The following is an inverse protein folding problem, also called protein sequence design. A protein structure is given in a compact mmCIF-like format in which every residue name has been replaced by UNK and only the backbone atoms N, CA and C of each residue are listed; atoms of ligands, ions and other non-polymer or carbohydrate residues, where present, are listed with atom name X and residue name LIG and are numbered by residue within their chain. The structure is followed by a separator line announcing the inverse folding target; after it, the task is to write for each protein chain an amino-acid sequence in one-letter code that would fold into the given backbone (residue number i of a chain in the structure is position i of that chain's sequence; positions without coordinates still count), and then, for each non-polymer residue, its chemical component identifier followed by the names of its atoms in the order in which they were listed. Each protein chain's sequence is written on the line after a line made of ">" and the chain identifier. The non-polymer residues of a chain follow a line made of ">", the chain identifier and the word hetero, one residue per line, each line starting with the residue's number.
data_IF_698371774866
#
_entry.id   IF_698371774866
#
_cell.length_a   1.000
_cell.length_b   1.000
_cell.length_c   1.000
_cell.angle_alpha   90.00
_cell.angle_beta   90.00
_cell.angle_gamma   90.00
#
_symmetry.space_group_name_H-M   'P 1'
#
loop_
_entity.id
_entity.type
_entity.pdbx_description
1 polymer ?
#
# COMPACT_ATOMS: atom_id res chain seq x y z
N UNK A 1 4.50 -25.95 15.05
CA UNK A 1 4.10 -25.51 13.71
C UNK A 1 2.54 -26.20 13.42
N UNK A 2 2.78 -27.48 13.66
CA UNK A 2 1.29 -28.40 12.94
C UNK A 2 0.14 -28.01 13.77
N UNK A 3 -0.31 -27.28 14.61
CA UNK A 3 -1.47 -26.73 15.39
C UNK A 3 -1.51 -25.49 14.57
N UNK A 4 -0.90 -24.38 14.08
CA UNK A 4 -0.94 -23.54 13.98
C UNK A 4 -1.42 -23.81 12.24
N UNK A 5 -1.05 -25.20 11.29
CA UNK A 5 -1.49 -25.45 10.07
C UNK A 5 -2.89 -25.90 10.41
N UNK A 6 -2.97 -26.59 11.61
CA UNK A 6 -4.48 -27.04 11.72
C UNK A 6 -5.48 -25.94 12.17
N UNK A 7 -4.73 -25.20 12.76
CA UNK A 7 -5.99 -23.75 12.96
C UNK A 7 -6.43 -23.15 11.50
N UNK A 8 -5.39 -22.78 10.83
CA UNK A 8 -5.38 -22.35 9.24
C UNK A 8 -6.77 -23.19 8.65
N UNK A 9 -6.61 -24.57 8.64
CA UNK A 9 -7.33 -25.14 7.89
C UNK A 9 -8.92 -25.51 8.62
N UNK A 10 -8.70 -25.36 9.87
CA UNK A 10 -10.15 -25.10 11.04
C UNK A 10 -11.05 -23.97 10.31
N UNK A 11 -10.10 -22.82 10.18
CA UNK A 11 -10.42 -21.76 10.27
C UNK A 11 -11.64 -21.42 9.18
N UNK A 12 -11.43 -22.19 7.80
CA UNK A 12 -12.37 -22.61 6.99
C UNK A 12 -13.60 -22.97 6.89
N UNK A 13 -14.12 -23.73 8.33
CA UNK A 13 -15.39 -24.03 9.32
C UNK A 13 -15.86 -23.20 9.99
N UNK A 14 -15.21 -21.80 10.24
CA UNK A 14 -15.50 -21.09 11.22
C UNK A 14 -16.52 -20.11 10.66
N UNK A 15 -17.72 -19.38 11.39
CA UNK A 15 -18.41 -18.57 11.18
C UNK A 15 -18.46 -17.71 10.44
N UNK A 16 -16.71 -16.99 10.66
CA UNK A 16 -16.56 -16.20 9.85
C UNK A 16 -16.43 -16.19 8.50
N UNK A 17 -15.41 -17.49 8.37
CA UNK A 17 -15.13 -17.95 6.90
C UNK A 17 -16.39 -18.23 5.84
N UNK A 18 -17.42 -18.82 6.86
CA UNK A 18 -18.79 -19.40 5.81
C UNK A 18 -19.52 -18.15 5.75
N UNK A 19 -19.48 -17.15 6.38
CA UNK A 19 -20.33 -15.82 6.05
C UNK A 19 -20.08 -15.03 5.19
N UNK A 20 -18.70 -14.97 5.13
CA UNK A 20 -17.57 -13.97 3.79
C UNK A 20 -17.85 -15.20 2.68
N UNK A 21 -17.77 -16.56 2.89
CA UNK A 21 -18.02 -17.37 1.07
C UNK A 21 -19.45 -16.91 0.53
N UNK A 22 -20.54 -17.15 1.99
CA UNK A 22 -21.80 -17.14 1.06
C UNK A 22 -22.03 -15.40 0.65
N UNK A 23 -21.26 -14.55 0.88
CA UNK A 23 -20.87 -12.83 0.31
C UNK A 23 -20.71 -13.01 -0.98
N UNK A 24 -19.35 -13.22 -1.07
CA UNK A 24 -18.89 -13.54 -2.04
C UNK A 24 -19.31 -14.50 -3.09
N UNK A 25 -19.78 -15.55 -3.08
CA UNK A 25 -20.33 -16.27 -3.85
C UNK A 25 -19.02 -17.88 -3.95
N UNK A 26 -18.52 -17.60 -3.15
CA UNK A 26 -17.33 -18.87 -2.79
C UNK A 26 -17.99 -20.40 -2.71
N UNK A 27 -17.59 -21.22 -3.28
CA UNK A 27 -18.03 -22.73 -2.98
C UNK A 27 -17.71 -23.20 -1.88
N UNK A 28 -18.93 -23.72 -0.71
CA UNK A 28 -17.85 -24.40 0.41
C UNK A 28 -17.42 -25.99 0.15
N UNK A 29 -17.72 -26.10 -1.21
CA UNK A 29 -16.75 -27.78 -1.91
C UNK A 29 -15.26 -27.32 -2.27
N UNK A 30 -14.93 -25.87 -1.83
CA UNK A 30 -13.20 -25.49 -1.60
C UNK A 30 -12.63 -25.60 -0.59
N UNK A 31 -11.88 -25.27 -0.22
CA UNK A 31 -10.89 -25.14 0.82
C UNK A 31 -9.85 -24.12 0.80
N UNK A 32 -9.12 -24.42 1.99
CA UNK A 32 -7.87 -23.37 2.18
C UNK A 32 -6.75 -23.82 2.13
N UNK A 33 -5.63 -23.15 1.64
CA UNK A 33 -4.26 -23.82 1.38
C UNK A 33 -3.55 -22.85 2.46
N UNK A 34 -2.51 -23.38 3.09
CA UNK A 34 -1.49 -22.93 3.89
C UNK A 34 -0.24 -22.66 3.39
N UNK A 35 0.40 -21.48 3.40
CA UNK A 35 1.86 -21.03 3.14
C UNK A 35 2.75 -21.01 4.17
N UNK A 36 3.68 -21.66 4.36
CA UNK A 36 4.56 -21.87 5.65
C UNK A 36 6.24 -20.71 4.51
N UNK A 37 6.32 -19.93 5.40
CA UNK A 37 7.30 -18.72 4.69
C UNK A 37 8.22 -18.28 6.25
N UNK A 38 9.54 -18.53 5.90
CA UNK A 38 10.56 -17.81 7.13
C UNK A 38 9.93 -16.74 7.32
N UNK A 39 10.38 -16.00 8.99
CA UNK A 39 10.26 -14.64 8.73
C UNK A 39 11.30 -13.52 8.57
N UNK A 40 11.09 -12.75 8.33
CA UNK A 40 12.19 -11.42 7.78
C UNK A 40 11.74 -10.35 9.22
N UNK A 41 12.44 -9.53 10.03
CA UNK A 41 12.97 -9.12 10.69
C UNK A 41 13.23 -7.50 11.12
N UNK A 42 11.99 -6.38 10.58
CA UNK A 42 12.35 -5.35 10.51
C UNK A 42 12.75 -4.61 11.50
N UNK A 43 12.35 -5.32 12.98
CA UNK A 43 12.88 -4.80 14.45
C UNK A 43 14.56 -5.58 14.46
N UNK A 44 15.20 -6.29 13.69
CA UNK A 44 16.55 -6.87 13.81
C UNK A 44 17.29 -5.93 14.48
N UNK A 45 17.34 -4.53 13.97
CA UNK A 45 18.56 -3.47 14.14
C UNK A 45 18.01 -2.24 14.11
N UNK A 46 18.80 -0.60 13.98
CA UNK A 46 18.27 0.04 13.46
C UNK A 46 18.98 0.81 12.58
N UNK A 47 19.39 -0.32 11.62
CA UNK A 47 19.38 -0.45 9.70
C UNK A 47 17.85 -1.41 9.22
N UNK A 48 17.27 -2.05 10.01
CA UNK A 48 16.25 -2.44 9.71
C UNK A 48 14.84 -1.97 9.84
N UNK A 49 14.03 -2.29 8.65
CA UNK A 49 12.61 -1.70 9.13
C UNK A 49 11.82 -2.53 8.19
N UNK A 50 10.26 -2.11 8.05
CA UNK A 50 9.30 -2.25 7.43
C UNK A 50 8.84 -1.48 6.93
N UNK A 51 7.85 -1.64 5.62
CA UNK A 51 6.63 -0.94 5.00
C UNK A 51 5.97 -0.91 3.93
N UNK A 52 5.31 -0.33 3.42
CA UNK A 52 4.15 -0.19 2.42
C UNK A 52 4.41 0.93 1.27
N UNK A 53 4.93 -0.20 0.00
CA UNK A 53 4.91 1.53 -1.28
C UNK A 53 4.01 0.62 -2.43
N UNK A 54 3.45 1.42 -2.97
CA UNK A 54 2.84 2.13 -4.05
C UNK A 54 3.94 2.67 -4.86
N UNK A 55 3.55 1.65 -6.14
CA UNK A 55 4.43 2.19 -7.42
C UNK A 55 3.92 3.56 -7.85
N UNK A 56 2.91 3.97 -7.81
CA UNK A 56 2.41 5.17 -8.25
C UNK A 56 2.03 6.22 -7.29
N UNK A 57 1.84 7.37 -7.18
CA UNK A 57 1.29 8.33 -6.14
C UNK A 57 -0.06 8.87 -6.03
N UNK A 58 -0.57 8.48 -4.90
CA UNK A 58 -2.22 8.37 -4.93
C UNK A 58 -2.62 10.11 -5.29
N UNK A 59 -1.45 11.06 -5.23
CA UNK A 59 -2.13 12.29 -5.54
C UNK A 59 -1.36 13.21 -6.38
N UNK A 60 -0.63 12.76 -7.09
CA UNK A 60 0.28 13.03 -7.98
C UNK A 60 -0.59 12.44 -9.54
N UNK A 61 -1.14 12.59 -10.84
CA UNK A 61 -1.57 12.36 -11.96
C UNK A 61 -0.58 11.88 -12.46
N UNK A 62 -0.76 11.18 -13.31
CA UNK A 62 0.08 10.23 -14.36
C UNK A 62 0.66 9.17 -14.39
N UNK A 63 0.89 8.53 -15.39
CA UNK A 63 1.31 6.48 -15.97
C UNK A 63 2.54 6.59 -15.38
N UNK A 64 3.59 7.46 -14.50
CA UNK A 64 5.04 7.10 -14.37
C UNK A 64 4.97 6.76 -12.96
N UNK A 65 5.81 5.95 -12.82
CA UNK A 65 6.09 5.29 -11.43
C UNK A 65 6.53 6.32 -10.82
N UNK A 66 6.24 6.54 -9.55
CA UNK A 66 6.78 7.55 -8.49
C UNK A 66 6.43 6.90 -7.07
N UNK A 67 7.05 6.07 -6.18
CA UNK A 67 7.48 5.30 -5.32
C UNK A 67 6.68 6.72 -4.48
N UNK A 68 5.56 5.89 -3.53
CA UNK A 68 4.84 6.77 -2.89
C UNK A 68 4.52 5.59 -1.37
N UNK A 69 4.35 5.78 -0.23
CA UNK A 69 4.10 4.91 0.79
C UNK A 69 4.59 5.24 2.30
N UNK A 70 4.47 4.45 2.52
CA UNK A 70 5.54 4.39 4.15
C UNK A 70 5.57 3.52 4.72
N UNK A 71 6.74 3.91 5.53
CA UNK A 71 8.23 2.74 6.53
C UNK A 71 8.52 3.05 7.81
N UNK A 72 9.33 2.00 8.70
CA UNK A 72 9.44 2.55 9.69
C UNK A 72 10.33 1.94 10.01
N UNK A 73 11.39 2.57 11.30
CA UNK A 73 12.81 1.70 11.37
C UNK A 73 12.41 1.21 12.68
N UNK A 74 13.45 0.14 12.85
CA UNK A 74 13.48 -0.91 13.74
C UNK A 74 11.96 -1.47 14.89
N UNK A 75 10.85 -1.78 13.49
CA UNK A 75 9.73 -2.25 14.20
C UNK A 75 9.03 -3.21 12.60
N UNK A 76 7.94 -4.11 13.30
CA UNK A 76 7.73 -5.09 12.60
C UNK A 76 6.73 -4.23 11.35
N UNK A 77 6.45 -4.91 9.92
CA UNK A 77 5.27 -4.11 9.03
C UNK A 77 4.00 -4.32 9.64
N UNK A 78 3.78 -5.68 10.60
CA UNK A 78 2.13 -5.14 11.36
C UNK A 78 2.23 -3.78 12.69
N UNK A 79 3.11 -3.51 13.29
CA UNK A 79 3.44 -2.08 13.58
C UNK A 79 2.96 -0.84 12.71
N UNK A 80 3.15 -1.28 11.54
CA UNK A 80 2.82 -0.05 10.50
C UNK A 80 1.47 -0.34 10.11
N UNK A 81 1.11 -1.44 9.43
CA UNK A 81 -0.23 -1.40 8.96
C UNK A 81 -1.68 -1.13 10.17
N UNK A 82 -0.94 -1.12 11.29
CA UNK A 82 -2.32 -1.14 12.58
C UNK A 82 -2.05 0.19 12.67
N UNK A 83 -1.51 1.05 12.29
CA UNK A 83 -0.76 2.51 12.84
C UNK A 83 -0.20 2.77 14.09
N UNK A 84 -0.30 2.00 15.20
CA UNK A 84 1.02 2.15 16.35
C UNK A 84 2.11 2.56 16.39
N UNK A 85 2.48 3.01 15.01
CA UNK A 85 4.01 3.69 14.87
C UNK A 85 3.92 5.21 14.18
N UNK A 86 4.77 5.77 14.62
CA UNK A 86 5.06 6.96 13.77
C UNK A 86 5.35 6.71 12.29
N UNK A 87 4.94 6.48 11.19
CA UNK A 87 5.69 6.50 10.08
C UNK A 87 6.30 7.73 9.30
N UNK A 88 7.26 6.76 8.50
CA UNK A 88 8.21 8.11 7.80
C UNK A 88 7.41 7.88 5.73
N UNK A 89 7.72 8.54 5.09
CA UNK A 89 7.37 8.59 3.46
C UNK A 89 8.52 8.14 2.89
N UNK A 90 8.32 7.31 2.00
CA UNK A 90 9.09 6.54 0.85
C UNK A 90 10.06 7.14 0.22
N UNK A 91 9.63 8.31 -0.28
CA UNK A 91 10.69 9.41 -1.21
C UNK A 91 10.34 10.97 -0.48
N UNK A 92 11.45 11.97 -1.11
CA UNK A 92 11.55 13.01 -0.87
C UNK A 92 10.64 13.76 -1.59
N UNK A 93 9.62 13.11 -2.80
CA UNK A 93 8.77 14.15 -3.03
C UNK A 93 7.51 14.03 -2.11
N UNK A 94 7.62 12.75 -1.85
CA UNK A 94 6.41 12.57 -0.97
C UNK A 94 6.43 13.45 0.13
N UNK A 95 7.77 13.69 0.88
CA UNK A 95 7.88 14.03 2.00
C UNK A 95 7.44 15.71 1.80
N UNK A 96 8.24 16.30 1.25
CA UNK A 96 7.23 17.79 0.36
C UNK A 96 6.24 18.02 0.22
N UNK A 97 5.82 17.00 -0.49
CA UNK A 97 3.91 17.08 -0.83
C UNK A 97 3.16 16.92 0.23
N UNK A 98 3.80 16.24 1.20
CA UNK A 98 2.59 15.65 2.60
C UNK A 98 2.99 16.89 3.57
N UNK A 99 4.24 17.74 3.58
CA UNK A 99 4.32 19.07 4.42
C UNK A 99 4.99 17.69 6.17
N UNK A 100 5.05 16.66 5.80
CA UNK A 100 5.71 15.95 7.05
C UNK A 100 6.62 16.43 7.43
N UNK A 101 6.77 16.32 9.22
CA UNK A 101 7.36 16.76 9.75
C UNK A 101 8.75 16.16 9.95
N UNK A 102 8.68 14.77 9.67
CA UNK A 102 9.86 14.01 9.40
C UNK A 102 11.01 14.40 8.53
N UNK A 103 12.36 14.83 9.23
CA UNK A 103 13.72 15.23 7.65
C UNK A 103 14.03 13.91 7.43
N UNK A 104 13.71 12.76 7.38
CA UNK A 104 14.22 11.59 6.58
C UNK A 104 13.29 10.79 5.46
N UNK A 105 13.35 10.56 4.89
CA UNK A 105 12.71 9.38 4.27
C UNK A 105 13.40 7.94 3.88
N UNK A 106 12.57 7.06 3.28
CA UNK A 106 13.64 5.85 2.77
C UNK A 106 14.76 6.11 1.94
N UNK A 107 14.13 6.97 0.78
CA UNK A 107 15.00 7.47 -0.15
C UNK A 107 16.00 7.82 0.17
N UNK A 108 16.42 9.12 1.38
CA UNK A 108 17.79 9.78 1.57
C UNK A 108 18.34 8.69 2.85
N UNK A 109 17.59 7.95 3.95
CA UNK A 109 18.06 6.85 4.56
C UNK A 109 18.24 5.75 4.20
N UNK A 110 17.67 4.62 3.21
CA UNK A 110 18.54 3.58 3.06
C UNK A 110 17.89 3.77 0.92
N UNK A 111 19.11 4.37 0.47
CA UNK A 111 19.10 4.92 -0.66
C UNK A 111 19.43 3.23 -1.79
N UNK A 112 19.67 2.02 -1.22
CA UNK A 112 20.42 0.38 -1.86
C UNK A 112 18.93 0.37 -1.99
N UNK A 113 18.05 0.36 -0.75
CA UNK A 113 16.68 -0.43 -0.31
C UNK A 113 15.61 0.24 -1.34
N UNK A 114 15.75 1.69 -1.64
CA UNK A 114 15.19 2.50 -2.48
C UNK A 114 15.24 2.43 -4.10
N UNK A 115 16.56 2.45 -4.20
CA UNK A 115 16.64 1.68 -5.51
C UNK A 115 16.70 0.34 -5.79
N UNK A 116 16.21 -0.81 -5.15
CA UNK A 116 15.75 -2.12 -5.42
C UNK A 116 13.91 -1.64 -5.73
N UNK A 117 13.36 -1.42 -4.77
CA UNK A 117 12.23 -1.26 -5.17
C UNK A 117 11.94 -0.24 -6.30
N UNK A 118 12.33 0.80 -6.65
CA UNK A 118 12.10 1.45 -8.00
C UNK A 118 13.15 0.21 -8.67
N UNK A 119 13.64 -0.23 -9.36
CA UNK A 119 13.70 -1.56 -10.05
C UNK A 119 12.95 -2.55 -10.29
N UNK A 120 12.56 -2.94 -8.72
CA UNK A 120 11.23 -4.50 -8.92
C UNK A 120 9.97 -3.17 -9.93
N UNK A 121 9.84 -2.24 -9.14
CA UNK A 121 8.40 -1.65 -9.69
C UNK A 121 8.77 -1.66 -11.11
N UNK A 122 9.67 -0.84 -11.63
CA UNK A 122 10.14 -0.49 -13.38
C UNK A 122 9.86 -1.81 -14.06
N UNK A 123 10.40 -3.15 -13.55
CA UNK A 123 10.35 -4.46 -14.10
C UNK A 123 9.01 -4.95 -14.13
N UNK A 124 8.00 -5.08 -12.99
CA UNK A 124 6.91 -5.74 -13.03
C UNK A 124 5.95 -4.84 -13.75
N UNK A 125 6.09 -3.62 -14.29
CA UNK A 125 5.07 -2.23 -14.73
C UNK A 125 5.85 -2.54 -16.10
N UNK A 126 6.72 -2.07 -16.58
CA UNK A 126 6.79 -2.11 -17.71
C UNK A 126 7.85 -3.08 -18.51
N UNK A 127 8.51 -4.18 -17.50
CA UNK A 127 8.70 -5.11 -18.08
C UNK A 127 8.20 -6.68 -18.29
N UNK A 128 7.56 -6.88 -17.38
CA UNK A 128 6.21 -7.80 -17.06
C UNK A 128 4.75 -7.72 -16.95
N UNK A 129 4.42 -5.97 -17.62
CA UNK A 129 3.14 -6.04 -18.07
C UNK A 129 2.21 -5.81 -16.65
N UNK A 130 2.44 -5.69 -15.45
CA UNK A 130 1.62 -5.79 -14.40
C UNK A 130 1.14 -4.46 -14.11
N UNK A 131 -0.11 -4.55 -14.22
CA UNK A 131 -1.04 -3.16 -13.37
C UNK A 131 0.16 -2.87 -12.05
N UNK A 132 -0.68 -1.02 -11.72
CA UNK A 132 0.36 -0.42 -10.77
C UNK A 132 0.02 -1.55 -9.59
N UNK A 133 1.52 -1.53 -8.43
CA UNK A 133 1.82 -2.75 -7.70
C UNK A 133 1.32 -2.00 -6.37
N UNK A 134 1.27 -2.32 -5.25
CA UNK A 134 1.44 -2.13 -3.85
C UNK A 134 2.15 -3.44 -3.09
N UNK A 135 3.12 -2.84 -2.66
CA UNK A 135 3.88 -3.73 -2.21
C UNK A 135 4.38 -3.67 -0.43
N UNK A 136 4.13 -5.29 0.11
CA UNK A 136 4.60 -5.05 1.73
C UNK A 136 5.45 -5.47 1.64
N UNK A 137 6.99 -4.75 2.49
CA UNK A 137 8.14 -5.13 2.52
C UNK A 137 9.56 -5.15 3.86
N UNK A 138 9.87 -5.83 3.48
CA UNK A 138 10.94 -5.63 5.06
C UNK A 138 12.59 -5.64 4.43
N UNK A 139 13.06 -5.09 5.49
CA UNK A 139 14.92 -4.58 5.31
C UNK A 139 15.44 -5.01 6.44
N UNK A 140 16.22 -5.98 6.54
CA UNK A 140 16.90 -6.54 7.63
C UNK A 140 18.25 -5.55 7.74
N UNK A 141 18.95 -4.79 7.12
CA UNK A 141 20.21 -4.12 6.99
C UNK A 141 19.65 -3.06 5.54
N UNK A 142 21.20 -2.58 5.26
CA UNK A 142 21.15 -1.72 4.49
C UNK A 142 21.63 -1.72 2.98
N UNK A 143 22.49 -2.96 2.65
CA UNK A 143 22.11 -3.50 1.89
C UNK A 143 21.17 -4.18 0.36
N UNK A 144 21.24 -3.83 -0.76
CA UNK A 144 20.54 -4.03 -1.84
C UNK A 144 19.74 -5.67 -1.70
N UNK A 145 20.66 -6.67 -0.84
CA UNK A 145 20.13 -8.18 -0.58
C UNK A 145 19.76 -8.05 0.55
N UNK A 146 19.34 -7.00 1.75
CA UNK A 146 18.61 -6.89 2.56
C UNK A 146 17.36 -7.15 2.58
N UNK A 147 16.73 -6.25 1.66
CA UNK A 147 15.36 -6.45 0.75
C UNK A 147 14.14 -7.25 0.69
N UNK A 148 13.82 -8.13 1.18
CA UNK A 148 12.42 -8.93 1.77
C UNK A 148 11.20 -8.30 1.38
N UNK A 149 10.44 -9.24 -0.42
CA UNK A 149 9.41 -8.75 -0.67
C UNK A 149 8.44 -9.83 -0.05
N UNK A 150 7.36 -9.11 0.91
CA UNK A 150 6.36 -9.77 1.30
C UNK A 150 5.06 -9.94 0.91
N UNK A 151 4.69 -9.28 -0.05
CA UNK A 151 2.95 -9.52 -0.52
C UNK A 151 3.19 -8.43 -1.31
N UNK A 152 2.66 -8.84 -2.32
CA UNK A 152 2.25 -8.04 -4.03
C UNK A 152 0.95 -7.86 -4.79
N UNK A 153 0.32 -6.81 -4.32
CA UNK A 153 -0.89 -7.00 -5.07
C UNK A 153 -1.19 -5.90 -5.55
N UNK A 154 -2.21 -5.66 -6.95
CA UNK A 154 -2.63 -4.82 -7.58
C UNK A 154 -2.90 -3.58 -6.94
N UNK A 155 -2.32 -2.37 -7.42
CA UNK A 155 -3.13 -1.48 -6.88
C UNK A 155 -4.24 -0.66 -7.79
N UNK A 156 -5.45 -0.62 -6.62
CA UNK A 156 -6.65 -0.36 -7.43
C UNK A 156 -6.33 1.36 -7.37
N UNK A 157 -5.92 2.16 -8.46
CA UNK A 157 -5.99 3.41 -8.97
C UNK A 157 -7.60 3.51 -9.18
N UNK A 158 -8.41 3.87 -8.62
CA UNK A 158 -9.13 4.87 -8.96
C UNK A 158 -9.29 5.18 -10.30
N UNK A 159 -10.03 5.24 -11.14
CA UNK A 159 -9.90 5.89 -12.41
C UNK A 159 -10.42 7.35 -12.44
N UNK A 160 -9.55 7.88 -12.62
CA UNK A 160 -9.46 9.36 -12.05
C UNK A 160 -10.35 9.74 -13.81
N UNK A 161 -11.70 9.04 -14.35
CA UNK A 161 -12.32 9.31 -15.22
C UNK A 161 -12.38 11.30 -15.02
N UNK A 162 -11.54 11.53 -16.23
CA UNK A 162 -12.00 12.99 -16.40
C UNK A 162 -12.81 13.60 -16.28
N UNK A 163 -12.46 14.80 -15.09
CA UNK A 163 -13.73 15.71 -15.02
C UNK A 163 -14.62 15.54 -16.23
N UNK A 164 -15.76 15.07 -15.89
CA UNK A 164 -16.44 15.92 -17.39
C UNK A 164 -16.71 17.26 -16.91
N UNK A 165 -16.18 17.88 -17.90
CA UNK A 165 -15.97 19.31 -17.68
C UNK A 165 -17.69 19.30 -18.17
N UNK A 166 -18.36 19.75 -17.20
CA UNK A 166 -19.87 19.90 -16.77
C UNK A 166 -19.58 22.06 -17.66
N UNK A 167 -19.99 21.90 -18.37
CA UNK A 167 -20.02 22.86 -19.47
C UNK A 167 -21.37 23.59 -18.81
N UNK A 168 -21.30 24.14 -17.50
CA UNK A 168 -22.05 24.42 -16.50
C UNK A 168 -22.39 25.69 -17.03
N UNK A 169 -23.94 25.70 -18.13
CA UNK A 169 -24.46 26.97 -18.13
C UNK A 169 -24.37 27.68 -17.10
N UNK A 170 -23.15 29.60 -16.88
CA UNK A 170 -23.57 30.20 -16.02
C UNK A 170 -24.74 31.17 -15.04
N UNK A 171 -25.61 31.24 -16.25
CA UNK A 171 -27.10 31.28 -15.84
C UNK A 171 -28.17 30.36 -15.07
N UNK A 172 -27.28 29.02 -15.18
CA UNK A 172 -28.12 27.67 -14.64
C UNK A 172 -27.38 27.91 -12.88
N UNK A 173 -25.56 28.31 -13.11
CA UNK A 173 -25.31 28.54 -11.44
C UNK A 173 -25.80 30.01 -10.42
N UNK A 174 -26.28 30.38 -11.18
CA UNK A 174 -26.47 31.80 -10.74
C UNK A 174 -28.18 31.46 -9.81
N UNK A 175 -28.92 30.26 -10.57
CA UNK A 175 -30.50 30.17 -10.18
C UNK A 175 -30.21 29.06 -9.03
N UNK A 176 -28.93 28.23 -8.86
CA UNK A 176 -29.03 27.13 -8.36
C UNK A 176 -28.39 27.47 -7.17
N UNK A 177 -27.64 28.69 -6.96
CA UNK A 177 -26.96 28.87 -5.35
C UNK A 177 -27.58 30.00 -5.09
N UNK A 178 -28.52 29.85 -4.09
CA UNK A 178 -29.07 30.41 -2.88
C UNK A 178 -29.65 30.02 -2.01
N UNK A 179 -28.45 29.14 -1.58
CA UNK A 179 -28.45 28.67 -0.39
C UNK A 179 -27.35 28.29 0.56
N UNK A 180 -27.06 28.62 1.96
CA UNK A 180 -26.20 28.31 2.55
C UNK A 180 -25.80 27.16 2.76
N UNK A 181 -24.77 26.13 1.82
CA UNK A 181 -24.91 24.98 2.13
C UNK A 181 -23.28 24.24 2.58
N UNK A 182 -23.20 23.29 3.99
CA UNK A 182 -21.82 23.49 4.33
C UNK A 182 -21.06 22.50 3.11
N UNK A 183 -20.02 22.87 2.76
CA UNK A 183 -19.39 21.75 2.38
C UNK A 183 -18.83 20.87 2.50
N UNK A 184 -19.12 19.74 2.90
CA UNK A 184 -18.62 18.45 3.23
C UNK A 184 -17.19 17.83 1.96
N UNK A 185 -16.13 18.64 2.11
CA UNK A 185 -15.36 18.08 1.19
C UNK A 185 -14.78 16.60 1.35
N UNK A 186 -15.57 15.90 0.49
CA UNK A 186 -15.03 14.53 0.36
C UNK A 186 -13.95 14.20 0.22
N UNK A 187 -12.56 13.78 1.14
CA UNK A 187 -11.39 13.30 0.91
C UNK A 187 -11.15 11.99 -0.08
#
# INVERSE_FOLDING_TARGET
>A
LFLAIDQVFASWESKRGRDYRRIMGISDDWGTAVTIQSMVFGNLSRQSGSGVVFSHSPRLPGDTIQLWGDFTIGNQGEDVVSGLVKTLPISEVQRELEERDSKISLEESFPNIYLQLVKLMHRLIYGDGWNPQEIEFTFEGEDKNDLFILQAREMFLRDRKKIIDFDVNPEILDKAYHGQGIGVRGG
#
